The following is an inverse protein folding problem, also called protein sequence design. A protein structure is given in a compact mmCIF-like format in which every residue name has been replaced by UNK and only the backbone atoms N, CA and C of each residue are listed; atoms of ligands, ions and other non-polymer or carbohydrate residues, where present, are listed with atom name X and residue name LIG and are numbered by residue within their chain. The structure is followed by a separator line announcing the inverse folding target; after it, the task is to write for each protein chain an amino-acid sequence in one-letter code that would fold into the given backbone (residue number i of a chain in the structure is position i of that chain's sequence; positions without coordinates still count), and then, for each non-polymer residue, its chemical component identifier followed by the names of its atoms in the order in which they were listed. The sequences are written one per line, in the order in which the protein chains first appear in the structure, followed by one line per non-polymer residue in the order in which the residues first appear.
data_IF_219601404893
#
_entry.id   IF_219601404893
#
_cell.length_a   1.000
_cell.length_b   1.000
_cell.length_c   1.000
_cell.angle_alpha   90.00
_cell.angle_beta   90.00
_cell.angle_gamma   90.00
#
_symmetry.space_group_name_H-M   'P 1'
#
loop_
_entity.id
_entity.type
_entity.pdbx_description
1 polymer ?
2 non-polymer ?
3 water ?
#
# COMPACT_ATOMS: atom_id res chain seq x y z
N UNK A 5 -31.38 7.19 2.44
CA UNK A 5 -30.99 6.12 3.38
C UNK A 5 -29.75 6.57 4.19
N UNK A 6 -29.98 6.95 5.45
CA UNK A 6 -29.03 7.79 6.17
C UNK A 6 -27.70 7.08 6.41
N UNK A 7 -27.70 5.88 7.00
CA UNK A 7 -26.46 5.24 7.37
C UNK A 7 -25.91 4.45 6.19
N UNK A 8 -24.65 4.71 5.84
CA UNK A 8 -24.04 4.19 4.62
C UNK A 8 -22.91 3.25 5.00
N UNK A 9 -23.06 1.98 4.66
CA UNK A 9 -22.16 0.93 5.08
C UNK A 9 -21.54 0.32 3.84
N UNK A 10 -20.22 0.32 3.77
CA UNK A 10 -19.47 -0.30 2.67
C UNK A 10 -18.88 -1.61 3.18
N UNK A 11 -19.21 -2.70 2.50
CA UNK A 11 -18.57 -3.99 2.74
C UNK A 11 -17.54 -4.24 1.66
N UNK A 12 -16.33 -4.63 2.08
CA UNK A 12 -15.21 -4.86 1.18
C UNK A 12 -14.77 -6.30 1.36
N UNK A 13 -14.78 -7.05 0.27
CA UNK A 13 -14.28 -8.41 0.21
C UNK A 13 -13.10 -8.45 -0.74
N UNK A 14 -12.16 -9.35 -0.47
CA UNK A 14 -10.99 -9.47 -1.32
C UNK A 14 -11.30 -10.16 -2.63
N UNK A 15 -12.22 -11.11 -2.64
CA UNK A 15 -12.49 -11.88 -3.85
C UNK A 15 -13.93 -12.36 -3.85
N UNK A 16 -14.40 -12.88 -4.98
CA UNK A 16 -15.82 -13.28 -5.06
C UNK A 16 -16.21 -14.39 -4.12
N UNK A 17 -15.30 -15.34 -3.84
CA UNK A 17 -15.64 -16.43 -2.93
C UNK A 17 -15.95 -15.89 -1.56
N UNK A 18 -15.18 -14.92 -1.09
CA UNK A 18 -15.47 -14.37 0.22
C UNK A 18 -16.84 -13.73 0.25
N UNK A 19 -17.18 -12.98 -0.81
CA UNK A 19 -18.38 -12.17 -0.87
C UNK A 19 -19.65 -12.99 -1.08
N UNK A 20 -19.55 -14.21 -1.60
CA UNK A 20 -20.70 -14.86 -2.22
C UNK A 20 -21.91 -14.95 -1.29
N UNK A 21 -21.72 -15.44 -0.07
CA UNK A 21 -22.89 -15.68 0.77
C UNK A 21 -23.48 -14.38 1.31
N UNK A 22 -22.66 -13.36 1.51
CA UNK A 22 -23.21 -12.06 1.88
C UNK A 22 -24.04 -11.46 0.74
N UNK A 23 -23.60 -11.64 -0.49
CA UNK A 23 -24.36 -11.14 -1.63
C UNK A 23 -25.68 -11.88 -1.78
N UNK A 24 -25.80 -13.10 -1.25
CA UNK A 24 -27.08 -13.80 -1.26
C UNK A 24 -28.03 -13.31 -0.17
N UNK A 25 -27.53 -12.68 0.88
CA UNK A 25 -28.37 -12.32 2.02
C UNK A 25 -29.37 -11.25 1.72
N UNK A 26 -29.07 -10.34 0.79
CA UNK A 26 -29.90 -9.20 0.44
C UNK A 26 -30.10 -9.18 -1.07
N UNK A 27 -31.18 -8.62 -1.53
CA UNK A 27 -31.42 -8.56 -3.00
C UNK A 27 -30.66 -7.39 -3.62
N UNK A 28 -29.33 -7.52 -3.63
CA UNK A 28 -28.46 -6.51 -4.24
C UNK A 28 -28.72 -6.40 -5.72
N UNK A 29 -28.42 -5.22 -6.26
CA UNK A 29 -28.39 -5.00 -7.69
C UNK A 29 -27.03 -4.43 -8.06
N UNK A 30 -26.62 -4.67 -9.30
CA UNK A 30 -25.43 -4.04 -9.85
C UNK A 30 -25.81 -2.67 -10.36
N UNK A 31 -25.13 -1.64 -9.90
CA UNK A 31 -25.41 -0.28 -10.34
C UNK A 31 -24.62 0.03 -11.61
N UNK A 32 -24.79 1.23 -12.13
CA UNK A 32 -24.12 1.59 -13.37
C UNK A 32 -22.62 1.81 -13.19
N UNK A 33 -22.16 1.94 -11.94
CA UNK A 33 -20.74 2.00 -11.60
C UNK A 33 -20.10 0.62 -11.44
N UNK A 34 -20.86 -0.45 -11.65
CA UNK A 34 -20.31 -1.80 -11.71
C UNK A 34 -20.00 -2.36 -10.33
N UNK A 35 -20.76 -1.96 -9.30
CA UNK A 35 -20.65 -2.63 -8.00
C UNK A 35 -22.04 -2.83 -7.41
N UNK A 36 -22.11 -3.57 -6.31
CA UNK A 36 -23.39 -4.01 -5.78
C UNK A 36 -23.94 -3.05 -4.74
N UNK A 37 -25.26 -2.85 -4.77
CA UNK A 37 -25.89 -1.90 -3.86
C UNK A 37 -27.26 -2.42 -3.45
N UNK A 38 -27.66 -2.06 -2.24
CA UNK A 38 -28.97 -2.39 -1.69
C UNK A 38 -29.30 -1.32 -0.68
N UNK A 39 -30.56 -0.92 -0.59
CA UNK A 39 -30.96 0.02 0.44
C UNK A 39 -32.33 -0.35 0.98
N UNK A 40 -32.51 -0.12 2.27
CA UNK A 40 -33.81 -0.25 2.90
C UNK A 40 -33.80 0.62 4.13
N UNK A 41 -34.97 1.19 4.44
CA UNK A 41 -35.12 2.02 5.63
C UNK A 41 -34.04 3.10 5.56
N UNK A 42 -33.23 3.27 6.60
CA UNK A 42 -32.24 4.33 6.63
C UNK A 42 -30.87 3.84 6.19
N UNK A 43 -30.75 2.61 5.72
CA UNK A 43 -29.45 1.98 5.51
C UNK A 43 -29.18 1.78 4.03
N UNK A 44 -28.00 2.25 3.60
CA UNK A 44 -27.44 1.93 2.31
C UNK A 44 -26.33 0.92 2.54
N UNK A 45 -26.39 -0.19 1.84
CA UNK A 45 -25.41 -1.25 1.95
C UNK A 45 -24.79 -1.48 0.58
N UNK A 46 -23.50 -1.16 0.43
CA UNK A 46 -22.79 -1.34 -0.82
C UNK A 46 -21.73 -2.40 -0.61
N UNK A 47 -21.38 -3.10 -1.69
CA UNK A 47 -20.37 -4.15 -1.63
C UNK A 47 -19.37 -3.95 -2.75
N UNK A 48 -18.09 -3.95 -2.41
CA UNK A 48 -17.00 -3.96 -3.37
C UNK A 48 -16.16 -5.22 -3.20
N UNK A 49 -15.76 -5.78 -4.32
CA UNK A 49 -14.91 -6.98 -4.36
C UNK A 49 -13.61 -6.55 -5.04
N UNK A 50 -12.48 -6.68 -4.34
CA UNK A 50 -11.23 -6.08 -4.81
C UNK A 50 -10.68 -6.77 -6.03
N UNK A 51 -10.64 -8.10 -6.03
CA UNK A 51 -10.00 -8.87 -7.08
C UNK A 51 -11.05 -9.76 -7.72
N UNK A 52 -11.62 -9.29 -8.84
CA UNK A 52 -12.53 -10.11 -9.64
C UNK A 52 -11.85 -10.66 -10.89
N UNK A 53 -10.73 -10.07 -11.26
CA UNK A 53 -9.96 -10.46 -12.44
C UNK A 53 -8.51 -10.69 -12.05
N UNK A 54 -7.84 -11.52 -12.83
CA UNK A 54 -6.40 -11.59 -12.83
C UNK A 54 -5.83 -12.39 -11.68
N UNK A 55 -4.51 -12.28 -11.54
CA UNK A 55 -3.76 -13.00 -10.54
C UNK A 55 -3.49 -12.18 -9.28
N UNK A 56 -3.71 -10.87 -9.29
CA UNK A 56 -3.48 -10.06 -8.10
C UNK A 56 -4.42 -8.87 -8.08
N UNK A 57 -4.75 -8.42 -6.87
CA UNK A 57 -5.39 -7.14 -6.72
C UNK A 57 -4.43 -6.00 -7.00
N UNK A 58 -5.00 -4.86 -7.40
CA UNK A 58 -4.23 -3.68 -7.75
C UNK A 58 -4.64 -2.53 -6.84
N UNK A 59 -3.72 -1.58 -6.67
CA UNK A 59 -3.96 -0.48 -5.73
C UNK A 59 -5.20 0.31 -6.13
N UNK A 60 -5.45 0.46 -7.43
CA UNK A 60 -6.60 1.21 -7.88
C UNK A 60 -7.94 0.53 -7.58
N UNK A 61 -7.94 -0.64 -6.94
CA UNK A 61 -9.19 -1.21 -6.47
C UNK A 61 -9.84 -0.35 -5.40
N UNK A 62 -9.03 0.41 -4.64
CA UNK A 62 -9.51 1.27 -3.56
C UNK A 62 -8.76 2.58 -3.54
N UNK A 63 -8.33 3.04 -4.71
CA UNK A 63 -7.59 4.28 -4.81
C UNK A 63 -8.08 5.00 -6.06
N UNK A 64 -8.69 6.20 -5.91
CA UNK A 64 -8.96 6.88 -4.64
C UNK A 64 -9.97 6.11 -3.81
N UNK A 65 -9.90 6.23 -2.49
CA UNK A 65 -10.82 5.49 -1.65
C UNK A 65 -12.23 6.02 -1.80
N UNK A 66 -13.23 5.14 -1.71
CA UNK A 66 -14.62 5.59 -1.72
C UNK A 66 -14.90 6.58 -0.61
N UNK A 67 -15.56 7.67 -0.96
CA UNK A 67 -15.92 8.70 0.00
C UNK A 67 -17.39 8.54 0.40
N UNK A 68 -17.71 9.10 1.57
CA UNK A 68 -19.08 9.31 1.96
C UNK A 68 -19.69 8.25 2.85
N UNK A 69 -19.03 7.12 3.06
CA UNK A 69 -19.62 6.10 3.92
C UNK A 69 -19.44 6.48 5.39
N UNK A 70 -20.24 5.84 6.24
CA UNK A 70 -20.14 6.01 7.70
C UNK A 70 -19.32 4.92 8.37
N UNK A 71 -19.13 3.79 7.70
CA UNK A 71 -18.36 2.67 8.22
C UNK A 71 -17.98 1.82 7.04
N UNK A 72 -16.75 1.31 7.07
CA UNK A 72 -16.33 0.23 6.20
C UNK A 72 -16.16 -1.04 7.04
N UNK A 73 -16.58 -2.18 6.51
CA UNK A 73 -16.28 -3.49 7.08
C UNK A 73 -15.56 -4.30 6.02
N UNK A 74 -14.33 -4.71 6.32
CA UNK A 74 -13.63 -5.68 5.50
C UNK A 74 -13.90 -7.04 6.09
N UNK A 75 -14.57 -7.89 5.35
CA UNK A 75 -14.83 -9.25 5.79
C UNK A 75 -14.07 -10.18 4.87
N UNK A 76 -13.38 -11.18 5.45
CA UNK A 76 -12.64 -12.08 4.59
C UNK A 76 -12.12 -13.31 5.31
N UNK A 77 -11.47 -14.15 4.52
CA UNK A 77 -10.79 -15.34 5.02
C UNK A 77 -9.41 -14.96 5.55
N UNK A 78 -8.95 -15.69 6.55
CA UNK A 78 -7.58 -15.52 7.03
C UNK A 78 -7.01 -16.86 7.45
N UNK A 79 -5.76 -17.08 7.06
CA UNK A 79 -5.03 -18.23 7.56
C UNK A 79 -4.75 -18.11 9.04
N UNK A 80 -4.67 -19.26 9.71
CA UNK A 80 -4.28 -19.33 11.13
C UNK A 80 -2.85 -19.82 11.21
N UNK A 81 -1.99 -19.00 11.80
CA UNK A 81 -0.58 -19.32 11.94
C UNK A 81 -0.23 -19.77 13.36
N UNK A 82 -1.22 -19.94 14.23
CA UNK A 82 -1.05 -20.46 15.56
C UNK A 82 -2.03 -21.61 15.68
N UNK A 83 -1.58 -22.81 16.08
CA UNK A 83 -2.51 -23.94 16.20
C UNK A 83 -3.61 -23.75 17.22
N UNK A 84 -3.50 -22.79 18.13
CA UNK A 84 -4.58 -22.59 19.09
C UNK A 84 -5.77 -21.82 18.53
N UNK A 85 -5.72 -21.44 17.26
CA UNK A 85 -6.86 -20.84 16.57
C UNK A 85 -7.62 -21.96 15.86
N UNK A 86 -8.83 -22.29 16.26
CA UNK A 86 -9.59 -23.31 15.51
C UNK A 86 -9.99 -22.74 14.16
N UNK A 87 -10.21 -23.62 13.18
CA UNK A 87 -10.73 -23.20 11.89
C UNK A 87 -12.24 -22.95 11.92
N UNK A 88 -12.72 -22.21 10.92
CA UNK A 88 -14.16 -21.91 10.77
C UNK A 88 -14.67 -21.05 11.91
N UNK A 89 -13.81 -20.26 12.52
CA UNK A 89 -14.17 -19.38 13.62
C UNK A 89 -14.03 -17.92 13.17
N UNK A 90 -15.02 -17.11 13.49
CA UNK A 90 -15.07 -15.72 13.08
C UNK A 90 -14.54 -14.84 14.19
N UNK A 91 -13.60 -13.96 13.84
CA UNK A 91 -13.00 -13.01 14.76
C UNK A 91 -13.22 -11.61 14.24
N UNK A 92 -13.16 -10.67 15.18
CA UNK A 92 -12.97 -9.27 14.85
C UNK A 92 -11.55 -8.87 15.17
N UNK A 93 -11.02 -7.95 14.40
CA UNK A 93 -9.60 -7.58 14.47
C UNK A 93 -9.39 -6.32 15.31
N UNK A 94 -8.38 -6.34 16.18
CA UNK A 94 -8.04 -5.18 16.98
C UNK A 94 -6.99 -4.33 16.30
N UNK A 95 -5.98 -4.94 15.70
CA UNK A 95 -4.99 -4.22 14.93
C UNK A 95 -4.54 -5.11 13.78
N UNK A 96 -4.11 -4.46 12.71
CA UNK A 96 -3.61 -5.12 11.53
C UNK A 96 -2.22 -4.58 11.23
N UNK A 97 -1.30 -5.48 10.95
CA UNK A 97 0.08 -5.16 10.61
C UNK A 97 0.33 -5.58 9.17
N UNK A 98 0.92 -4.71 8.37
CA UNK A 98 1.52 -5.14 7.11
C UNK A 98 2.95 -5.53 7.42
N UNK A 99 3.38 -6.66 6.89
CA UNK A 99 4.73 -7.12 7.09
C UNK A 99 5.36 -7.35 5.72
N UNK A 100 6.60 -6.83 5.55
CA UNK A 100 7.44 -7.03 4.37
C UNK A 100 8.54 -8.02 4.74
N UNK A 101 8.45 -9.29 4.31
CA UNK A 101 9.41 -10.28 4.81
C UNK A 101 10.85 -10.02 4.43
N UNK A 102 11.11 -9.42 3.26
CA UNK A 102 12.49 -9.25 2.85
C UNK A 102 13.25 -8.22 3.67
N UNK A 103 12.55 -7.31 4.34
CA UNK A 103 13.20 -6.31 5.18
C UNK A 103 12.82 -6.42 6.64
N UNK A 104 11.77 -7.15 6.96
CA UNK A 104 11.19 -7.21 8.30
C UNK A 104 10.51 -5.90 8.70
N UNK A 105 10.38 -4.93 7.80
CA UNK A 105 9.74 -3.67 8.16
C UNK A 105 8.23 -3.89 8.23
N UNK A 106 7.63 -3.29 9.25
CA UNK A 106 6.21 -3.41 9.51
C UNK A 106 5.58 -2.04 9.66
N UNK A 107 4.29 -1.99 9.36
CA UNK A 107 3.44 -0.89 9.76
C UNK A 107 2.26 -1.53 10.47
N UNK A 108 1.54 -0.74 11.26
CA UNK A 108 0.44 -1.31 12.03
C UNK A 108 -0.59 -0.23 12.28
N UNK A 109 -1.86 -0.61 12.17
CA UNK A 109 -2.98 0.27 12.46
C UNK A 109 -4.01 -0.43 13.31
N UNK A 110 -4.56 0.31 14.27
CA UNK A 110 -5.71 -0.17 15.01
C UNK A 110 -6.94 -0.18 14.12
N UNK A 111 -7.81 -1.15 14.35
CA UNK A 111 -9.08 -1.39 13.67
C UNK A 111 -10.17 -1.33 14.75
N UNK A 112 -11.38 -0.96 14.35
CA UNK A 112 -12.48 -0.81 15.31
C UNK A 112 -13.13 -2.18 15.53
N UNK A 113 -13.10 -2.74 16.74
CA UNK A 113 -13.66 -4.08 16.93
C UNK A 113 -15.18 -4.07 16.89
N UNK A 114 -15.71 -5.14 16.33
CA UNK A 114 -17.15 -5.35 16.22
C UNK A 114 -17.63 -5.98 17.51
N UNK A 115 -18.75 -5.53 18.06
CA UNK A 115 -19.26 -6.12 19.30
C UNK A 115 -19.55 -7.60 19.15
N UNK A 116 -19.33 -8.34 20.23
CA UNK A 116 -19.73 -9.73 20.42
C UNK A 116 -18.94 -10.73 19.56
N UNK A 117 -17.92 -10.29 18.89
CA UNK A 117 -16.99 -11.18 18.23
C UNK A 117 -15.70 -11.27 19.04
N UNK A 118 -15.06 -12.44 19.08
CA UNK A 118 -13.79 -12.57 19.78
C UNK A 118 -12.69 -11.83 19.06
N UNK A 119 -11.72 -11.37 19.84
CA UNK A 119 -10.68 -10.49 19.35
C UNK A 119 -9.50 -11.28 18.80
N UNK A 120 -8.88 -10.75 17.75
CA UNK A 120 -7.65 -11.32 17.21
C UNK A 120 -6.83 -10.22 16.54
N UNK A 121 -5.54 -10.50 16.38
CA UNK A 121 -4.63 -9.66 15.62
C UNK A 121 -4.41 -10.24 14.25
N UNK A 122 -4.23 -9.37 13.26
CA UNK A 122 -4.14 -9.74 11.85
C UNK A 122 -2.82 -9.23 11.31
N UNK A 123 -2.14 -10.05 10.52
CA UNK A 123 -1.00 -9.62 9.72
C UNK A 123 -1.36 -9.82 8.27
N UNK A 124 -1.05 -8.82 7.45
CA UNK A 124 -1.29 -8.85 6.01
C UNK A 124 0.04 -9.00 5.31
N UNK A 125 0.10 -9.95 4.39
CA UNK A 125 1.30 -10.13 3.58
C UNK A 125 0.89 -10.39 2.14
N UNK A 126 1.75 -9.97 1.22
CA UNK A 126 1.42 -10.01 -0.20
C UNK A 126 1.31 -11.46 -0.68
N UNK A 127 2.23 -12.28 -0.30
CA UNK A 127 2.23 -13.69 -0.64
C UNK A 127 1.64 -14.50 0.49
N UNK A 128 0.77 -15.47 0.21
CA UNK A 128 0.15 -16.24 1.31
C UNK A 128 1.21 -17.04 2.06
N UNK A 129 1.07 -17.05 3.38
CA UNK A 129 1.96 -17.80 4.24
C UNK A 129 1.64 -19.28 4.11
N UNK A 130 2.61 -20.03 3.62
CA UNK A 130 2.66 -21.47 3.75
C UNK A 130 3.87 -21.89 4.58
N UNK A 131 4.36 -20.96 5.41
CA UNK A 131 5.62 -21.08 6.13
C UNK A 131 5.53 -21.96 7.36
N UNK A 132 4.37 -22.51 7.65
CA UNK A 132 4.15 -23.13 8.94
C UNK A 132 3.66 -22.14 9.97
N UNK A 133 3.88 -22.52 11.22
CA UNK A 133 3.29 -21.85 12.37
C UNK A 133 4.35 -20.93 12.96
N UNK A 134 3.90 -19.78 13.45
CA UNK A 134 4.81 -18.77 13.96
C UNK A 134 4.36 -18.32 15.34
N UNK A 135 5.34 -18.12 16.22
CA UNK A 135 5.04 -17.81 17.61
C UNK A 135 4.30 -16.48 17.74
N UNK A 136 4.54 -15.54 16.82
CA UNK A 136 4.08 -14.17 16.99
C UNK A 136 2.98 -13.77 16.01
N UNK A 137 2.43 -14.71 15.24
CA UNK A 137 1.34 -14.42 14.32
C UNK A 137 0.07 -15.12 14.78
N UNK A 138 -1.06 -14.50 14.46
CA UNK A 138 -2.35 -15.10 14.76
C UNK A 138 -3.01 -15.37 13.42
N UNK A 139 -3.85 -14.44 12.94
CA UNK A 139 -4.47 -14.56 11.64
C UNK A 139 -3.64 -13.83 10.58
N UNK A 140 -3.67 -14.35 9.37
CA UNK A 140 -2.85 -13.83 8.28
C UNK A 140 -3.72 -13.73 7.03
N UNK A 141 -3.75 -12.57 6.40
CA UNK A 141 -4.52 -12.38 5.18
C UNK A 141 -3.62 -11.66 4.18
N UNK A 142 -4.22 -11.09 3.15
CA UNK A 142 -3.50 -10.28 2.17
C UNK A 142 -3.91 -8.81 2.19
N UNK A 143 -5.20 -8.50 2.27
CA UNK A 143 -5.69 -7.16 1.95
C UNK A 143 -6.05 -6.30 3.15
N UNK A 144 -6.06 -6.84 4.37
CA UNK A 144 -6.58 -6.08 5.50
C UNK A 144 -5.86 -4.77 5.76
N UNK A 145 -4.53 -4.80 5.79
CA UNK A 145 -3.84 -3.55 6.09
C UNK A 145 -4.10 -2.51 5.01
N UNK A 146 -4.00 -2.91 3.74
CA UNK A 146 -4.29 -2.02 2.63
C UNK A 146 -5.64 -1.32 2.81
N UNK A 147 -6.67 -2.10 3.19
CA UNK A 147 -8.00 -1.53 3.32
C UNK A 147 -8.06 -0.56 4.49
N UNK A 148 -7.51 -0.96 5.65
CA UNK A 148 -7.54 -0.08 6.81
C UNK A 148 -6.81 1.23 6.53
N UNK A 149 -5.68 1.15 5.83
CA UNK A 149 -4.94 2.37 5.52
C UNK A 149 -5.71 3.26 4.56
N UNK A 150 -6.37 2.67 3.56
CA UNK A 150 -7.20 3.47 2.67
C UNK A 150 -8.37 4.10 3.42
N UNK A 151 -8.95 3.39 4.38
CA UNK A 151 -10.03 3.96 5.18
C UNK A 151 -9.55 5.21 5.93
N UNK A 152 -8.31 5.18 6.41
CA UNK A 152 -7.77 6.34 7.13
C UNK A 152 -7.74 7.59 6.26
N UNK A 153 -7.69 7.43 4.93
CA UNK A 153 -7.60 8.57 4.04
C UNK A 153 -8.90 9.36 3.96
N UNK A 154 -10.05 8.70 4.17
CA UNK A 154 -11.35 9.37 4.14
C UNK A 154 -11.94 9.49 5.54
N UNK A 155 -11.14 9.26 6.58
CA UNK A 155 -11.57 9.49 7.96
C UNK A 155 -12.78 8.64 8.28
N UNK A 156 -12.86 7.50 7.66
CA UNK A 156 -14.00 6.63 7.88
C UNK A 156 -13.59 5.52 8.80
N UNK A 157 -14.34 5.21 9.86
CA UNK A 157 -13.98 4.06 10.69
C UNK A 157 -14.01 2.77 9.87
N UNK A 158 -13.12 1.84 10.22
CA UNK A 158 -12.98 0.55 9.55
C UNK A 158 -12.98 -0.57 10.55
N UNK A 159 -13.80 -1.59 10.32
CA UNK A 159 -13.83 -2.79 11.12
C UNK A 159 -13.56 -3.97 10.24
N UNK A 160 -13.11 -5.06 10.85
CA UNK A 160 -12.74 -6.26 10.13
C UNK A 160 -13.34 -7.49 10.78
N UNK A 161 -13.86 -8.35 9.95
CA UNK A 161 -14.31 -9.69 10.31
C UNK A 161 -13.43 -10.65 9.53
N UNK A 162 -12.77 -11.56 10.23
CA UNK A 162 -11.93 -12.55 9.57
C UNK A 162 -12.31 -13.92 10.11
N UNK A 163 -12.56 -14.85 9.18
CA UNK A 163 -12.87 -16.24 9.54
C UNK A 163 -11.64 -17.08 9.24
N UNK A 164 -11.23 -17.89 10.21
CA UNK A 164 -10.05 -18.75 10.05
C UNK A 164 -10.33 -19.82 9.00
N UNK A 165 -9.55 -19.79 7.91
CA UNK A 165 -9.87 -20.55 6.72
C UNK A 165 -8.99 -21.76 6.50
N UNK A 166 -7.84 -21.84 7.16
CA UNK A 166 -6.85 -22.88 6.93
C UNK A 166 -5.68 -22.60 7.83
N UNK A 167 -4.90 -23.64 8.12
CA UNK A 167 -3.60 -23.45 8.74
C UNK A 167 -2.57 -23.12 7.68
N UNK A 168 -1.57 -22.35 8.07
CA UNK A 168 -0.65 -21.73 7.12
C UNK A 168 0.50 -22.69 6.75
N UNK A 169 0.14 -23.84 6.19
CA UNK A 169 1.11 -24.84 5.73
C UNK A 169 0.71 -25.30 4.33
N UNK A 170 1.62 -26.04 3.69
CA UNK A 170 1.30 -26.61 2.37
C UNK A 170 0.09 -27.54 2.46
N UNK A 171 0.13 -28.50 3.39
CA UNK A 171 -0.96 -29.45 3.55
C UNK A 171 -2.25 -28.77 3.98
N UNK A 172 -2.16 -27.62 4.64
CA UNK A 172 -3.32 -26.90 5.10
C UNK A 172 -4.09 -26.19 4.01
N UNK A 173 -3.53 -26.05 2.81
CA UNK A 173 -4.22 -25.26 1.79
C UNK A 173 -5.47 -25.95 1.27
N UNK A 174 -5.53 -27.28 1.30
CA UNK A 174 -6.68 -27.98 0.75
C UNK A 174 -7.96 -27.62 1.48
N UNK A 175 -7.87 -27.38 2.78
CA UNK A 175 -9.08 -27.03 3.53
C UNK A 175 -9.69 -25.73 3.02
N UNK A 176 -8.84 -24.72 2.74
CA UNK A 176 -9.30 -23.48 2.14
C UNK A 176 -9.96 -23.76 0.79
N UNK A 177 -9.31 -24.56 -0.04
CA UNK A 177 -9.83 -24.85 -1.36
C UNK A 177 -11.22 -25.48 -1.29
N UNK A 178 -11.47 -26.31 -0.29
CA UNK A 178 -12.67 -27.15 -0.23
C UNK A 178 -13.78 -26.58 0.63
N UNK A 179 -13.56 -25.47 1.32
CA UNK A 179 -14.54 -24.97 2.28
C UNK A 179 -14.96 -23.53 2.03
N UNK A 180 -14.81 -23.04 0.81
CA UNK A 180 -15.10 -21.63 0.56
C UNK A 180 -16.56 -21.26 0.80
N UNK A 181 -17.50 -22.16 0.54
CA UNK A 181 -18.91 -21.82 0.80
C UNK A 181 -19.15 -21.70 2.31
N UNK A 182 -18.69 -22.69 3.09
CA UNK A 182 -18.87 -22.62 4.55
C UNK A 182 -18.22 -21.37 5.11
N UNK A 183 -17.03 -21.04 4.63
CA UNK A 183 -16.31 -19.89 5.13
C UNK A 183 -17.04 -18.60 4.79
N UNK A 184 -17.49 -18.47 3.56
CA UNK A 184 -18.24 -17.29 3.15
C UNK A 184 -19.54 -17.16 3.94
N UNK A 185 -20.17 -18.28 4.25
CA UNK A 185 -21.40 -18.27 5.04
C UNK A 185 -21.12 -17.73 6.44
N UNK A 186 -19.99 -18.09 7.05
CA UNK A 186 -19.65 -17.53 8.36
C UNK A 186 -19.56 -16.02 8.30
N UNK A 187 -18.95 -15.49 7.25
CA UNK A 187 -18.89 -14.03 7.12
C UNK A 187 -20.28 -13.40 7.05
N UNK A 188 -21.19 -14.00 6.27
CA UNK A 188 -22.54 -13.48 6.13
C UNK A 188 -23.24 -13.48 7.46
N UNK A 189 -23.07 -14.56 8.23
CA UNK A 189 -23.71 -14.67 9.52
C UNK A 189 -23.21 -13.61 10.49
N UNK A 190 -21.94 -13.22 10.37
CA UNK A 190 -21.41 -12.18 11.25
C UNK A 190 -21.81 -10.79 10.78
N UNK A 191 -21.96 -10.57 9.47
CA UNK A 191 -22.33 -9.25 8.96
C UNK A 191 -23.76 -8.89 9.35
N UNK A 192 -24.66 -9.85 9.33
CA UNK A 192 -26.07 -9.50 9.50
C UNK A 192 -26.35 -8.73 10.78
N UNK A 193 -25.92 -9.15 11.97
CA UNK A 193 -26.30 -8.38 13.17
C UNK A 193 -25.71 -6.98 13.19
N UNK A 194 -24.59 -6.76 12.51
CA UNK A 194 -24.06 -5.40 12.40
C UNK A 194 -25.01 -4.54 11.57
N UNK A 195 -25.36 -5.01 10.37
CA UNK A 195 -26.33 -4.30 9.55
C UNK A 195 -27.60 -4.02 10.36
N UNK A 196 -28.10 -5.03 11.07
CA UNK A 196 -29.34 -4.86 11.80
C UNK A 196 -29.23 -3.79 12.87
N UNK A 197 -28.06 -3.66 13.50
CA UNK A 197 -27.89 -2.66 14.55
C UNK A 197 -28.09 -1.23 14.04
N UNK A 198 -27.86 -0.99 12.76
CA UNK A 198 -27.92 0.37 12.23
C UNK A 198 -29.26 0.73 11.60
N UNK A 199 -30.26 -0.16 11.69
CA UNK A 199 -31.60 0.18 11.27
C UNK A 199 -32.21 1.08 12.34
N UNK A 200 -32.59 2.29 11.95
CA UNK A 200 -33.14 3.28 12.88
C UNK A 200 -34.62 3.45 12.55
N UNK A 201 -35.46 2.68 13.24
CA UNK A 201 -36.91 2.82 13.14
C UNK A 201 -37.45 3.48 14.41
N UNK B 6 -7.04 21.86 -6.36
CA UNK B 6 -6.54 20.66 -7.08
C UNK B 6 -5.20 20.22 -6.50
N UNK B 7 -4.99 18.91 -6.53
CA UNK B 7 -3.83 18.31 -5.88
C UNK B 7 -2.58 18.59 -6.70
N UNK B 8 -1.49 18.92 -6.00
CA UNK B 8 -0.22 19.27 -6.64
C UNK B 8 0.88 18.32 -6.16
N UNK B 9 1.42 17.54 -7.08
CA UNK B 9 2.41 16.52 -6.77
C UNK B 9 3.73 16.86 -7.45
N UNK B 10 4.82 16.83 -6.68
CA UNK B 10 6.17 17.02 -7.22
C UNK B 10 6.91 15.69 -7.15
N UNK B 11 7.42 15.24 -8.30
CA UNK B 11 8.25 14.05 -8.37
C UNK B 11 9.69 14.47 -8.64
N UNK B 12 10.62 13.86 -7.93
CA UNK B 12 12.05 14.20 -8.05
C UNK B 12 12.85 12.94 -8.35
N UNK B 13 13.59 12.99 -9.45
CA UNK B 13 14.54 11.95 -9.85
C UNK B 13 15.95 12.55 -9.88
N UNK B 14 16.95 11.74 -9.59
CA UNK B 14 18.33 12.17 -9.57
C UNK B 14 18.99 12.18 -10.92
N UNK B 15 18.47 11.48 -11.92
CA UNK B 15 19.15 11.53 -13.20
C UNK B 15 18.19 11.14 -14.31
N UNK B 16 18.52 11.47 -15.54
CA UNK B 16 17.55 11.30 -16.63
C UNK B 16 17.18 9.86 -16.89
N UNK B 17 18.13 8.92 -16.79
CA UNK B 17 17.81 7.53 -17.10
C UNK B 17 16.83 6.97 -16.08
N UNK B 18 16.95 7.36 -14.83
CA UNK B 18 16.00 6.90 -13.82
C UNK B 18 14.62 7.44 -14.10
N UNK B 19 14.52 8.68 -14.59
CA UNK B 19 13.25 9.32 -14.86
C UNK B 19 12.63 8.93 -16.19
N UNK B 20 13.39 8.33 -17.11
CA UNK B 20 12.99 8.31 -18.53
C UNK B 20 11.65 7.63 -18.76
N UNK B 21 11.39 6.50 -18.08
CA UNK B 21 10.15 5.78 -18.32
C UNK B 21 8.97 6.50 -17.67
N UNK B 22 9.16 7.08 -16.48
CA UNK B 22 8.10 7.90 -15.88
C UNK B 22 7.72 9.06 -16.79
N UNK B 23 8.68 9.70 -17.41
CA UNK B 23 8.38 10.83 -18.28
C UNK B 23 7.62 10.38 -19.53
N UNK B 24 7.67 9.09 -19.87
CA UNK B 24 6.90 8.58 -21.00
C UNK B 24 5.43 8.30 -20.63
N UNK B 25 5.09 8.37 -19.36
CA UNK B 25 3.72 8.03 -18.95
C UNK B 25 2.69 9.08 -19.30
N UNK B 26 3.09 10.33 -19.40
CA UNK B 26 2.16 11.44 -19.58
C UNK B 26 2.72 12.36 -20.65
N UNK B 27 1.86 13.11 -21.35
CA UNK B 27 2.32 14.10 -22.34
C UNK B 27 2.75 15.38 -21.64
N UNK B 28 3.87 15.28 -20.92
CA UNK B 28 4.43 16.42 -20.19
C UNK B 28 4.82 17.56 -21.13
N UNK B 29 4.78 18.77 -20.60
CA UNK B 29 5.38 19.94 -21.23
C UNK B 29 6.69 20.25 -20.52
N UNK B 30 7.68 20.69 -21.28
CA UNK B 30 8.99 21.05 -20.75
C UNK B 30 8.96 22.52 -20.41
N UNK B 31 8.87 22.82 -19.12
CA UNK B 31 8.72 24.19 -18.66
C UNK B 31 10.05 24.92 -18.63
N UNK B 32 11.12 24.21 -18.26
CA UNK B 32 12.46 24.75 -18.25
C UNK B 32 13.38 23.55 -18.12
N UNK B 33 14.68 23.78 -18.02
CA UNK B 33 15.60 22.67 -18.05
C UNK B 33 15.22 21.65 -16.98
N UNK B 34 15.05 20.41 -17.40
CA UNK B 34 14.88 19.31 -16.47
C UNK B 34 13.66 19.50 -15.57
N UNK B 35 12.64 20.22 -16.05
CA UNK B 35 11.41 20.47 -15.29
C UNK B 35 10.22 20.29 -16.22
N UNK B 36 9.41 19.30 -15.90
CA UNK B 36 8.33 18.79 -16.74
C UNK B 36 7.00 18.94 -15.99
N UNK B 37 5.96 19.39 -16.67
CA UNK B 37 4.68 19.67 -16.05
C UNK B 37 3.55 19.03 -16.83
N UNK B 38 2.59 18.50 -16.08
CA UNK B 38 1.39 17.92 -16.66
C UNK B 38 0.22 18.15 -15.73
N UNK B 39 -0.92 18.47 -16.28
CA UNK B 39 -2.08 18.59 -15.42
C UNK B 39 -3.35 18.17 -16.12
N UNK B 40 -4.28 17.71 -15.31
CA UNK B 40 -5.68 17.64 -15.66
C UNK B 40 -6.41 18.62 -14.75
N UNK B 41 -7.73 18.56 -14.77
CA UNK B 41 -8.50 19.51 -13.97
C UNK B 41 -8.18 19.36 -12.49
N UNK B 42 -7.97 18.13 -12.02
CA UNK B 42 -7.88 17.86 -10.59
C UNK B 42 -6.45 17.67 -10.06
N UNK B 43 -5.46 17.47 -10.92
CA UNK B 43 -4.14 17.05 -10.47
C UNK B 43 -3.09 17.77 -11.29
N UNK B 44 -2.13 18.40 -10.63
CA UNK B 44 -0.91 18.87 -11.27
C UNK B 44 0.23 17.94 -10.90
N UNK B 45 0.97 17.48 -11.90
CA UNK B 45 2.10 16.61 -11.70
C UNK B 45 3.31 17.29 -12.31
N UNK B 46 4.25 17.72 -11.46
CA UNK B 46 5.50 18.28 -11.89
C UNK B 46 6.62 17.28 -11.62
N UNK B 47 7.59 17.22 -12.52
CA UNK B 47 8.75 16.34 -12.39
C UNK B 47 10.00 17.19 -12.51
N UNK B 48 10.89 17.02 -11.54
CA UNK B 48 12.22 17.61 -11.53
C UNK B 48 13.25 16.49 -11.65
N UNK B 49 14.22 16.68 -12.55
CA UNK B 49 15.38 15.80 -12.67
C UNK B 49 16.60 16.59 -12.26
N UNK B 50 17.30 16.13 -11.22
CA UNK B 50 18.49 16.84 -10.77
C UNK B 50 19.51 16.91 -11.89
N UNK B 51 20.36 17.93 -11.85
CA UNK B 51 21.41 18.11 -12.85
C UNK B 51 22.72 17.41 -12.47
N UNK B 52 22.86 17.00 -11.21
CA UNK B 52 23.94 16.11 -10.79
C UNK B 52 23.39 15.30 -9.60
N UNK B 53 24.16 14.31 -9.19
CA UNK B 53 23.70 13.36 -8.19
C UNK B 53 23.97 13.85 -6.77
N UNK B 54 23.30 13.21 -5.81
CA UNK B 54 23.65 13.32 -4.41
C UNK B 54 23.31 14.67 -3.79
N UNK B 55 23.94 14.93 -2.65
CA UNK B 55 23.57 16.11 -1.89
C UNK B 55 23.83 17.39 -2.67
N UNK B 56 24.88 17.41 -3.50
CA UNK B 56 25.15 18.59 -4.30
C UNK B 56 24.04 18.85 -5.32
N UNK B 57 23.53 17.79 -5.95
CA UNK B 57 22.42 17.99 -6.88
C UNK B 57 21.16 18.44 -6.19
N UNK B 58 20.92 17.93 -4.97
CA UNK B 58 19.74 18.34 -4.20
C UNK B 58 19.85 19.82 -3.82
N UNK B 59 21.00 20.24 -3.32
CA UNK B 59 21.17 21.66 -2.97
C UNK B 59 20.95 22.53 -4.19
N UNK B 60 21.50 22.12 -5.33
CA UNK B 60 21.42 22.95 -6.52
C UNK B 60 19.97 23.14 -6.98
N UNK B 61 19.15 22.09 -6.87
CA UNK B 61 17.81 22.09 -7.44
C UNK B 61 16.72 22.46 -6.44
N UNK B 62 16.94 22.22 -5.16
CA UNK B 62 15.87 22.28 -4.16
C UNK B 62 16.19 23.25 -3.03
N UNK B 63 17.07 24.20 -3.28
CA UNK B 63 17.40 25.25 -2.32
C UNK B 63 17.32 26.53 -3.12
N UNK B 64 16.25 27.34 -2.95
CA UNK B 64 15.15 27.14 -1.98
C UNK B 64 14.21 26.02 -2.39
N UNK B 65 13.61 25.35 -1.41
CA UNK B 65 12.63 24.31 -1.73
C UNK B 65 11.36 24.94 -2.26
N UNK B 66 10.75 24.36 -3.29
CA UNK B 66 9.51 24.96 -3.80
C UNK B 66 8.39 24.73 -2.82
N UNK B 67 7.56 25.76 -2.64
CA UNK B 67 6.37 25.67 -1.83
C UNK B 67 5.19 25.35 -2.74
N UNK B 68 4.08 25.01 -2.12
CA UNK B 68 2.82 24.93 -2.84
C UNK B 68 2.39 23.52 -3.19
N UNK B 69 3.28 22.54 -3.10
CA UNK B 69 2.88 21.16 -3.39
C UNK B 69 2.19 20.52 -2.19
N UNK B 70 1.39 19.51 -2.50
CA UNK B 70 0.72 18.70 -1.49
C UNK B 70 1.50 17.45 -1.12
N UNK B 71 2.40 17.00 -1.99
CA UNK B 71 3.20 15.82 -1.75
C UNK B 71 4.42 15.92 -2.64
N UNK B 72 5.59 15.56 -2.10
CA UNK B 72 6.80 15.31 -2.87
C UNK B 72 7.05 13.81 -2.88
N UNK B 73 7.45 13.27 -4.04
CA UNK B 73 7.89 11.88 -4.15
C UNK B 73 9.28 11.86 -4.75
N UNK B 74 10.24 11.28 -4.05
CA UNK B 74 11.56 11.01 -4.62
C UNK B 74 11.56 9.57 -5.11
N UNK B 75 11.74 9.37 -6.39
CA UNK B 75 11.77 8.03 -6.98
C UNK B 75 13.16 7.79 -7.53
N UNK B 76 13.72 6.61 -7.31
CA UNK B 76 15.05 6.34 -7.83
C UNK B 76 15.51 4.92 -7.61
N UNK B 77 16.69 4.64 -8.16
CA UNK B 77 17.40 3.40 -7.96
C UNK B 77 18.09 3.41 -6.59
N UNK B 78 18.14 2.26 -5.93
CA UNK B 78 18.85 2.16 -4.66
C UNK B 78 19.60 0.84 -4.57
N UNK B 79 20.77 0.91 -3.92
CA UNK B 79 21.53 -0.28 -3.65
C UNK B 79 20.93 -1.08 -2.51
N UNK B 80 21.12 -2.40 -2.57
CA UNK B 80 20.65 -3.30 -1.51
C UNK B 80 21.88 -3.74 -0.74
N UNK B 81 21.89 -3.45 0.56
CA UNK B 81 23.02 -3.74 1.44
C UNK B 81 22.79 -5.00 2.27
N UNK B 82 21.85 -5.85 1.85
CA UNK B 82 21.54 -7.08 2.55
C UNK B 82 21.14 -8.08 1.47
N UNK B 83 21.73 -9.28 1.45
CA UNK B 83 21.41 -10.24 0.37
C UNK B 83 19.99 -10.74 0.42
N UNK B 84 19.27 -10.50 1.52
CA UNK B 84 17.88 -10.93 1.60
C UNK B 84 16.95 -10.01 0.83
N UNK B 85 17.43 -8.88 0.35
CA UNK B 85 16.64 -7.99 -0.49
C UNK B 85 16.88 -8.39 -1.94
N UNK B 86 15.87 -8.86 -2.66
CA UNK B 86 16.06 -9.15 -4.09
C UNK B 86 16.25 -7.86 -4.88
N UNK B 87 16.93 -7.97 -6.00
CA UNK B 87 17.02 -6.86 -6.93
C UNK B 87 15.77 -6.79 -7.82
N UNK B 88 15.59 -5.65 -8.47
CA UNK B 88 14.45 -5.39 -9.35
C UNK B 88 13.13 -5.33 -8.59
N UNK B 89 13.17 -4.98 -7.31
CA UNK B 89 11.98 -4.92 -6.48
C UNK B 89 11.76 -3.48 -6.05
N UNK B 90 10.53 -3.01 -6.21
CA UNK B 90 10.18 -1.65 -5.89
C UNK B 90 9.70 -1.57 -4.45
N UNK B 91 10.34 -0.73 -3.66
CA UNK B 91 9.97 -0.51 -2.28
C UNK B 91 9.48 0.93 -2.11
N UNK B 92 8.70 1.12 -1.05
CA UNK B 92 8.44 2.44 -0.50
C UNK B 92 9.16 2.57 0.83
N UNK B 93 9.49 3.78 1.19
CA UNK B 93 10.41 4.03 2.30
C UNK B 93 9.64 4.50 3.52
N UNK B 94 9.97 3.96 4.69
CA UNK B 94 9.33 4.34 5.95
C UNK B 94 10.15 5.33 6.76
N UNK B 95 11.46 5.31 6.60
CA UNK B 95 12.34 6.23 7.30
C UNK B 95 13.65 6.30 6.53
N UNK B 96 14.37 7.40 6.74
CA UNK B 96 15.60 7.68 6.02
C UNK B 96 16.60 8.29 6.98
N UNK B 97 17.85 7.87 6.88
CA UNK B 97 18.90 8.37 7.74
C UNK B 97 20.14 8.61 6.89
N UNK B 98 21.03 9.43 7.43
CA UNK B 98 22.32 9.70 6.81
C UNK B 98 23.36 8.77 7.42
N UNK B 99 24.08 8.05 6.56
CA UNK B 99 25.18 7.23 7.04
C UNK B 99 26.26 8.08 7.68
N UNK B 100 26.61 9.19 7.03
CA UNK B 100 27.68 10.10 7.45
C UNK B 100 27.03 11.35 8.02
N UNK B 101 26.74 11.39 9.33
CA UNK B 101 25.86 12.44 9.88
C UNK B 101 26.49 13.84 9.86
N UNK B 107 21.21 11.05 12.32
CA UNK B 107 20.08 11.90 11.93
C UNK B 107 19.12 11.07 11.09
N UNK B 108 17.84 11.10 11.47
CA UNK B 108 16.82 10.24 10.86
C UNK B 108 15.50 10.99 10.72
N UNK B 109 14.74 10.65 9.67
CA UNK B 109 13.46 11.29 9.35
C UNK B 109 12.44 10.24 8.94
N UNK B 110 11.22 10.38 9.43
CA UNK B 110 10.13 9.56 8.93
C UNK B 110 9.77 9.98 7.51
N UNK B 111 9.37 9.00 6.73
CA UNK B 111 8.96 9.15 5.34
C UNK B 111 7.57 8.51 5.23
N UNK B 112 6.71 9.09 4.41
CA UNK B 112 5.32 8.63 4.31
C UNK B 112 5.20 7.50 3.30
N UNK B 113 4.84 6.28 3.71
CA UNK B 113 4.77 5.17 2.74
C UNK B 113 3.68 5.35 1.70
N UNK B 114 3.99 4.97 0.47
CA UNK B 114 3.01 4.84 -0.61
C UNK B 114 2.26 3.54 -0.38
N UNK B 115 0.92 3.49 -0.50
CA UNK B 115 0.20 2.25 -0.23
C UNK B 115 0.54 1.14 -1.21
N UNK B 116 0.43 -0.08 -0.72
CA UNK B 116 0.48 -1.29 -1.53
C UNK B 116 1.85 -1.47 -2.19
N UNK B 117 2.90 -1.11 -1.46
CA UNK B 117 4.27 -1.37 -1.84
C UNK B 117 5.03 -1.98 -0.66
N UNK B 118 5.96 -2.89 -0.92
CA UNK B 118 6.81 -3.40 0.15
C UNK B 118 7.55 -2.25 0.84
N UNK B 119 7.83 -2.43 2.13
CA UNK B 119 8.39 -1.40 3.00
C UNK B 119 9.87 -1.61 3.21
N UNK B 120 10.63 -0.51 3.20
CA UNK B 120 12.06 -0.57 3.50
C UNK B 120 12.50 0.73 4.16
N UNK B 121 13.64 0.64 4.87
CA UNK B 121 14.33 1.80 5.40
C UNK B 121 15.48 2.17 4.48
N UNK B 122 15.76 3.47 4.42
CA UNK B 122 16.74 4.01 3.49
C UNK B 122 17.87 4.67 4.26
N UNK B 123 19.08 4.50 3.75
CA UNK B 123 20.25 5.21 4.24
C UNK B 123 20.86 5.96 3.08
N UNK B 124 21.09 7.25 3.24
CA UNK B 124 21.71 8.08 2.19
C UNK B 124 23.16 8.33 2.54
N UNK B 125 24.03 8.21 1.54
CA UNK B 125 25.47 8.37 1.70
C UNK B 125 25.94 9.51 0.82
N UNK B 126 27.08 10.08 1.20
CA UNK B 126 27.63 11.24 0.49
C UNK B 126 28.61 10.87 -0.61
N UNK B 127 29.04 9.61 -0.66
CA UNK B 127 29.88 9.10 -1.73
C UNK B 127 29.53 7.64 -1.92
N UNK B 128 29.83 7.06 -3.08
CA UNK B 128 29.46 5.66 -3.33
C UNK B 128 29.71 4.70 -2.17
N UNK B 129 28.77 3.79 -1.96
CA UNK B 129 28.84 2.81 -0.89
C UNK B 129 29.04 1.44 -1.52
N UNK B 130 30.20 0.83 -1.26
CA UNK B 130 30.54 -0.49 -1.80
C UNK B 130 31.07 -1.41 -0.71
N UNK B 131 30.60 -1.23 0.53
CA UNK B 131 31.10 -1.99 1.67
C UNK B 131 30.41 -3.33 1.83
N UNK B 132 29.75 -3.82 0.78
CA UNK B 132 29.05 -5.08 0.92
C UNK B 132 27.97 -4.98 1.96
N UNK B 133 27.88 -6.03 2.76
CA UNK B 133 26.78 -6.22 3.69
C UNK B 133 27.29 -6.17 5.13
N UNK B 136 24.23 -3.10 8.97
CA UNK B 136 22.83 -3.36 9.30
C UNK B 136 21.92 -2.45 8.47
N UNK B 137 22.22 -2.35 7.19
CA UNK B 137 21.50 -1.47 6.28
C UNK B 137 20.55 -2.27 5.38
N UNK B 138 19.60 -1.55 4.77
CA UNK B 138 18.63 -2.11 3.85
C UNK B 138 18.90 -1.51 2.49
N UNK B 139 18.19 -0.45 2.08
CA UNK B 139 18.44 0.24 0.83
C UNK B 139 19.35 1.44 1.08
N UNK B 140 20.19 1.72 0.09
CA UNK B 140 21.18 2.78 0.18
C UNK B 140 21.12 3.64 -1.09
N UNK B 141 21.05 4.95 -0.92
CA UNK B 141 21.02 5.89 -2.04
C UNK B 141 21.89 7.08 -1.69
N UNK B 142 21.77 8.15 -2.47
CA UNK B 142 22.51 9.38 -2.23
C UNK B 142 21.68 10.64 -2.08
N UNK B 143 20.38 10.62 -2.37
CA UNK B 143 19.57 11.83 -2.35
C UNK B 143 18.47 11.87 -1.33
N UNK B 144 17.93 10.73 -0.88
CA UNK B 144 16.65 10.75 -0.22
C UNK B 144 16.66 11.56 1.06
N UNK B 145 17.70 11.40 1.89
CA UNK B 145 17.70 12.12 3.16
C UNK B 145 17.64 13.62 2.89
N UNK B 146 18.44 14.08 1.93
CA UNK B 146 18.53 15.50 1.67
C UNK B 146 17.23 16.03 1.08
N UNK B 147 16.56 15.23 0.26
CA UNK B 147 15.26 15.63 -0.25
C UNK B 147 14.22 15.69 0.87
N UNK B 148 14.19 14.68 1.74
CA UNK B 148 13.24 14.72 2.84
C UNK B 148 13.49 15.93 3.72
N UNK B 149 14.75 16.30 3.92
CA UNK B 149 15.03 17.49 4.71
C UNK B 149 14.51 18.75 4.04
N UNK B 150 14.64 18.86 2.72
CA UNK B 150 14.08 20.04 2.04
C UNK B 150 12.55 20.04 2.11
N UNK B 151 11.90 18.87 1.99
CA UNK B 151 10.45 18.82 2.11
C UNK B 151 9.99 19.32 3.47
N UNK B 152 10.74 18.98 4.52
CA UNK B 152 10.37 19.41 5.87
C UNK B 152 10.39 20.92 5.98
N UNK B 153 11.29 21.59 5.25
CA UNK B 153 11.35 23.05 5.32
C UNK B 153 10.05 23.68 4.87
N UNK B 154 9.34 23.06 3.94
CA UNK B 154 8.08 23.58 3.43
C UNK B 154 6.89 22.82 4.01
N UNK B 155 7.13 22.02 5.06
CA UNK B 155 6.07 21.33 5.76
C UNK B 155 5.21 20.51 4.81
N UNK B 156 5.88 19.83 3.87
CA UNK B 156 5.19 19.06 2.84
C UNK B 156 5.48 17.60 3.05
N UNK B 157 4.46 16.74 3.05
CA UNK B 157 4.74 15.31 3.14
C UNK B 157 5.67 14.87 2.02
N UNK B 158 6.50 13.88 2.34
CA UNK B 158 7.44 13.31 1.39
C UNK B 158 7.34 11.80 1.43
N UNK B 159 7.26 11.21 0.24
CA UNK B 159 7.25 9.78 0.05
C UNK B 159 8.40 9.41 -0.87
N UNK B 160 8.84 8.18 -0.80
CA UNK B 160 9.91 7.72 -1.67
C UNK B 160 9.60 6.36 -2.26
N UNK B 161 9.98 6.18 -3.52
CA UNK B 161 9.90 4.91 -4.21
C UNK B 161 11.31 4.58 -4.62
N UNK B 162 11.83 3.45 -4.16
CA UNK B 162 13.21 3.07 -4.41
C UNK B 162 13.21 1.64 -4.90
N UNK B 163 13.73 1.43 -6.11
CA UNK B 163 13.80 0.10 -6.70
C UNK B 163 15.21 -0.43 -6.51
N UNK B 164 15.32 -1.66 -6.05
CA UNK B 164 16.63 -2.23 -5.78
C UNK B 164 17.34 -2.48 -7.10
N UNK B 165 18.46 -1.80 -7.31
CA UNK B 165 19.12 -1.76 -8.61
C UNK B 165 20.46 -2.48 -8.63
N UNK B 166 21.01 -2.84 -7.48
CA UNK B 166 22.33 -3.42 -7.38
C UNK B 166 22.53 -3.82 -5.94
N UNK B 167 23.44 -4.77 -5.72
CA UNK B 167 23.99 -5.00 -4.40
C UNK B 167 25.17 -4.06 -4.18
N UNK B 168 25.46 -3.80 -2.91
CA UNK B 168 26.51 -2.85 -2.54
C UNK B 168 27.90 -3.47 -2.53
N UNK B 169 28.10 -4.56 -3.27
CA UNK B 169 29.37 -5.21 -3.44
C UNK B 169 30.08 -4.63 -4.67
N UNK B 170 31.38 -4.86 -4.75
CA UNK B 170 32.19 -4.31 -5.84
C UNK B 170 31.64 -4.76 -7.18
N UNK B 171 31.61 -3.84 -8.15
CA UNK B 171 31.10 -4.06 -9.51
C UNK B 171 29.60 -4.29 -9.54
N UNK B 172 28.90 -4.07 -8.42
CA UNK B 172 27.45 -4.27 -8.37
C UNK B 172 26.70 -3.37 -9.31
N UNK B 173 27.30 -2.26 -9.73
CA UNK B 173 26.66 -1.38 -10.69
C UNK B 173 26.46 -2.06 -12.04
N UNK B 174 27.14 -3.18 -12.30
CA UNK B 174 26.93 -3.86 -13.58
C UNK B 174 25.47 -4.30 -13.73
N UNK B 175 24.84 -4.74 -12.65
CA UNK B 175 23.43 -5.11 -12.75
C UNK B 175 22.57 -3.91 -13.09
N UNK B 176 22.81 -2.78 -12.41
CA UNK B 176 22.10 -1.54 -12.68
C UNK B 176 22.26 -1.14 -14.14
N UNK B 177 23.49 -1.12 -14.63
CA UNK B 177 23.74 -0.68 -16.00
C UNK B 177 23.04 -1.57 -17.02
N UNK B 178 22.98 -2.86 -16.74
CA UNK B 178 22.36 -3.81 -17.65
C UNK B 178 20.84 -3.75 -17.62
N UNK B 179 20.28 -3.26 -16.52
CA UNK B 179 18.83 -3.28 -16.29
C UNK B 179 18.20 -1.89 -16.19
N UNK B 180 18.85 -0.88 -16.76
CA UNK B 180 18.37 0.51 -16.64
C UNK B 180 16.92 0.66 -17.10
N UNK B 181 16.58 0.08 -18.25
CA UNK B 181 15.22 0.22 -18.76
C UNK B 181 14.23 -0.43 -17.82
N UNK B 182 14.49 -1.69 -17.44
CA UNK B 182 13.56 -2.39 -16.56
C UNK B 182 13.43 -1.64 -15.24
N UNK B 183 14.54 -1.14 -14.70
CA UNK B 183 14.50 -0.44 -13.43
C UNK B 183 13.71 0.85 -13.56
N UNK B 184 13.97 1.63 -14.60
CA UNK B 184 13.21 2.85 -14.85
C UNK B 184 11.72 2.56 -15.01
N UNK B 185 11.38 1.47 -15.70
CA UNK B 185 9.99 1.10 -15.91
C UNK B 185 9.33 0.68 -14.60
N UNK B 186 10.08 0.05 -13.71
CA UNK B 186 9.52 -0.27 -12.39
C UNK B 186 9.09 1.00 -11.66
N UNK B 187 9.92 2.03 -11.69
CA UNK B 187 9.53 3.27 -11.05
C UNK B 187 8.27 3.83 -11.70
N UNK B 188 8.23 3.84 -13.04
CA UNK B 188 7.08 4.39 -13.73
C UNK B 188 5.80 3.64 -13.38
N UNK B 189 5.88 2.32 -13.25
CA UNK B 189 4.70 1.52 -12.94
C UNK B 189 4.23 1.73 -11.50
N UNK B 190 5.11 2.14 -10.62
CA UNK B 190 4.72 2.51 -9.28
C UNK B 190 4.11 3.92 -9.24
N UNK B 191 4.57 4.81 -10.12
CA UNK B 191 4.11 6.20 -10.12
C UNK B 191 2.75 6.35 -10.82
N UNK B 192 2.52 5.64 -11.93
CA UNK B 192 1.30 5.83 -12.71
C UNK B 192 0.04 5.72 -11.87
N UNK B 193 -0.11 4.70 -10.99
CA UNK B 193 -1.33 4.66 -10.17
C UNK B 193 -1.40 5.76 -9.13
N UNK B 194 -0.26 6.23 -8.62
CA UNK B 194 -0.26 7.31 -7.63
C UNK B 194 -0.94 8.53 -8.19
N UNK B 195 -0.59 8.88 -9.43
CA UNK B 195 -1.26 9.99 -10.09
C UNK B 195 -2.77 9.75 -10.09
N UNK B 196 -3.19 8.50 -10.32
CA UNK B 196 -4.61 8.20 -10.36
C UNK B 196 -5.26 8.24 -8.98
N UNK B 197 -4.48 8.16 -7.90
CA UNK B 197 -5.05 8.20 -6.56
C UNK B 197 -5.61 9.55 -6.20
N UNK B 198 -5.35 10.58 -7.01
CA UNK B 198 -5.79 11.93 -6.71
C UNK B 198 -6.81 12.49 -7.68
N UNK B 199 -7.23 11.71 -8.67
CA UNK B 199 -8.18 12.20 -9.67
C UNK B 199 -9.59 12.24 -9.10
X LIG C 1 -19.89 -27.74 9.97
X LIG C 1 -20.04 -27.28 11.35
X LIG C 1 -20.36 -26.70 9.06
X LIG C 1 -18.48 -28.02 9.68
X LIG C 1 -20.67 -28.97 9.78
#
# INVERSE_FOLDING_TARGET
GSTGSMFKLLLIFADPAEAARTLSLFPFSLNKENFYTYHTENVLLDVMVLKTWGYRGVVQALSPPPSGYDLWINAGFAGAANPNIPLLKTYTITSVKELTPTTSVEEELEVTPIPRLPLAQLTSVRSPYRDGFHEHLQLVDMEGFFIAKQASLVACPCSMIKVSSNYTTREGQDFLKNNKVKLSQKLAEAIFPIYSSFIDV
GSTGSMFKLLLIFADPAEAARTLSLFPFSLNKENFYTYHTENVLLDVMVLKTWGYRGVVQALSPPPSGYDLWINAGFAGAANPNIPLLKTYTITSVKELTPTTSVEEELEVTPIPRLPLAQLTSVRSPYRDGFHEHLQLVDMEGFFIAKQASLVACPCSMIKVSSNYTTREGQDFLKNNKVKLSQKLAEAIFPIYSSFIDV
SO4 S O1 O2 O3 O4
#
